data_IF_952692151433
#
_entry.id   IF_952692151433
#
_cell.length_a   1.000
_cell.length_b   1.000
_cell.length_c   1.000
_cell.angle_alpha   90.00
_cell.angle_beta   90.00
_cell.angle_gamma   90.00
#
_symmetry.space_group_name_H-M   'P 1'
#
loop_
_entity.id
_entity.type
_entity.pdbx_description
1 polymer ?
#
# COMPACT_ATOMS: atom_id res chain seq x y z
N UNK A 1 -44.52 -3.42 12.40
CA UNK A 1 -43.56 -2.90 11.29
C UNK A 1 -41.94 -3.70 11.68
N UNK A 2 -41.47 -2.95 12.73
CA UNK A 2 -40.27 -3.58 13.45
C UNK A 2 -39.86 -4.95 13.68
N UNK A 3 -41.08 -5.68 13.84
CA UNK A 3 -41.10 -7.57 14.12
C UNK A 3 -40.72 -8.00 12.66
N UNK A 4 -41.34 -7.47 11.24
CA UNK A 4 -41.44 -8.15 10.75
C UNK A 4 -39.97 -8.24 9.96
N UNK A 5 -39.10 -6.69 10.17
CA UNK A 5 -37.81 -6.66 10.00
C UNK A 5 -36.75 -7.27 10.52
N UNK A 6 -37.17 -8.03 11.86
CA UNK A 6 -36.19 -8.91 12.79
C UNK A 6 -36.11 -9.91 12.17
N UNK A 7 -37.58 -10.81 11.72
CA UNK A 7 -37.73 -12.02 11.32
C UNK A 7 -36.99 -12.36 9.95
N UNK A 8 -36.94 -11.39 8.95
CA UNK A 8 -36.14 -11.63 7.91
C UNK A 8 -34.64 -11.60 8.14
N UNK A 9 -34.11 -11.12 8.56
CA UNK A 9 -33.01 -10.17 8.80
C UNK A 9 -32.22 -11.92 9.78
N UNK A 10 -33.17 -12.40 10.48
CA UNK A 10 -32.81 -14.02 11.29
C UNK A 10 -32.48 -14.92 10.36
N UNK A 11 -33.95 -14.61 9.50
CA UNK A 11 -33.80 -15.68 8.57
C UNK A 11 -32.85 -15.75 7.30
N UNK A 12 -32.45 -14.74 6.86
CA UNK A 12 -31.38 -14.93 6.13
C UNK A 12 -29.99 -14.94 6.28
N UNK A 13 -29.66 -14.54 8.14
CA UNK A 13 -28.39 -15.42 8.57
C UNK A 13 -28.59 -16.98 9.03
N UNK A 14 -29.40 -17.21 9.30
CA UNK A 14 -29.75 -18.72 9.14
C UNK A 14 -29.33 -19.58 7.86
N UNK A 15 -30.21 -19.13 6.83
CA UNK A 15 -29.77 -19.30 5.20
C UNK A 15 -28.16 -19.44 5.36
N UNK A 16 -27.52 -18.45 5.93
CA UNK A 16 -26.30 -18.36 5.00
C UNK A 16 -24.94 -19.29 5.99
N UNK A 17 -25.54 -19.28 7.08
CA UNK A 17 -24.73 -20.46 7.87
C UNK A 17 -24.76 -21.75 7.72
N UNK A 18 -25.92 -22.44 7.17
CA UNK A 18 -26.48 -23.78 6.32
C UNK A 18 -25.51 -23.73 5.02
N UNK A 19 -25.51 -22.44 3.69
CA UNK A 19 -24.68 -22.94 3.05
C UNK A 19 -23.33 -22.94 3.53
N UNK A 20 -22.58 -22.48 4.42
CA UNK A 20 -21.43 -22.48 4.96
C UNK A 20 -20.87 -23.80 5.43
N UNK A 21 -22.52 -24.44 6.51
CA UNK A 21 -21.68 -25.97 6.82
C UNK A 21 -21.72 -26.86 5.56
N UNK A 22 -22.81 -26.50 4.68
CA UNK A 22 -22.78 -28.05 3.13
C UNK A 22 -20.96 -27.76 2.88
N UNK A 23 -20.52 -26.35 2.55
CA UNK A 23 -19.27 -25.88 1.77
C UNK A 23 -18.11 -26.71 2.62
N UNK A 24 -17.98 -26.70 4.18
CA UNK A 24 -17.02 -27.11 4.78
C UNK A 24 -17.12 -29.34 4.92
N UNK A 25 -18.20 -29.77 4.33
CA UNK A 25 -18.25 -30.83 4.17
C UNK A 25 -17.69 -31.35 2.71
N UNK A 26 -17.55 -30.75 1.56
CA UNK A 26 -17.15 -30.99 0.56
C UNK A 26 -15.46 -31.07 0.72
N UNK A 27 -14.83 -30.56 1.67
CA UNK A 27 -13.27 -30.62 1.75
C UNK A 27 -12.80 -31.41 2.18
N UNK A 28 -13.20 -32.86 2.46
CA UNK A 28 -12.43 -33.92 3.26
C UNK A 28 -12.33 -35.07 2.82
N UNK A 29 -12.90 -35.13 1.04
CA UNK A 29 -12.41 -36.07 0.27
C UNK A 29 -11.56 -36.38 -0.67
N UNK A 30 -10.18 -36.14 -0.73
CA UNK A 30 -9.42 -36.95 -1.56
C UNK A 30 -8.02 -37.15 -1.20
N UNK A 31 -7.95 -38.16 -0.86
CA UNK A 31 -6.06 -38.71 -0.48
C UNK A 31 -5.83 -40.24 -1.35
N UNK A 32 -5.10 -39.92 -2.24
CA UNK A 32 -4.47 -41.08 -2.57
C UNK A 32 -3.23 -41.23 -1.81
N UNK A 33 -3.14 -42.84 -1.65
CA UNK A 33 -1.95 -43.30 -0.91
C UNK A 33 -0.57 -43.83 -2.14
N UNK A 34 0.56 -43.62 -1.08
CA UNK A 34 1.74 -44.56 -1.00
C UNK A 34 2.55 -44.26 -2.21
N UNK A 35 3.93 -44.28 -2.03
CA UNK A 35 5.03 -45.11 -2.19
C UNK A 35 6.18 -44.80 -1.88
N UNK A 36 6.81 -45.66 -0.82
CA UNK A 36 7.95 -45.95 -0.22
C UNK A 36 9.54 -46.15 -1.16
N UNK A 37 10.54 -45.34 -0.89
CA UNK A 37 11.83 -46.04 -1.60
C UNK A 37 12.93 -45.49 -0.92
N UNK A 38 13.79 -45.96 1.11
CA UNK A 38 14.56 -46.63 0.86
C UNK A 38 15.90 -45.65 0.02
N UNK A 39 16.49 -45.57 0.90
CA UNK A 39 17.99 -45.38 1.16
C UNK A 39 18.47 -44.91 2.77
N UNK A 40 19.40 -45.04 3.19
CA UNK A 40 20.29 -45.13 4.57
C UNK A 40 21.48 -44.38 3.56
N UNK A 41 22.39 -43.33 4.57
CA UNK A 41 23.41 -43.91 5.10
C UNK A 41 24.00 -42.99 6.10
N UNK A 42 24.30 -44.09 6.97
CA UNK A 42 25.49 -44.14 8.10
C UNK A 42 26.19 -43.01 8.70
N UNK A 43 26.30 -43.02 10.22
CA UNK A 43 27.18 -42.47 10.74
C UNK A 43 28.66 -42.51 10.76
N UNK A 44 29.13 -42.24 10.60
CA UNK A 44 30.63 -42.15 10.79
C UNK A 44 31.33 -40.75 11.84
N UNK A 45 31.91 -41.63 13.10
CA UNK A 45 32.48 -40.78 14.30
C UNK A 45 33.53 -40.12 13.88
N UNK A 46 34.84 -39.83 14.06
CA UNK A 46 36.37 -39.47 14.35
C UNK A 46 36.37 -38.06 14.96
N UNK A 47 37.06 -38.42 16.26
CA UNK A 47 37.76 -37.20 16.92
C UNK A 47 38.77 -37.17 16.09
N UNK A 48 39.82 -35.92 16.67
CA UNK A 48 41.19 -35.52 16.71
C UNK A 48 41.43 -33.86 17.46
N UNK A 49 41.78 -34.04 18.35
CA UNK A 49 42.59 -32.73 19.07
C UNK A 49 43.95 -32.27 17.98
N UNK A 50 43.54 -31.08 18.31
CA UNK A 50 45.68 -30.22 18.09
C UNK A 50 44.73 -28.70 18.42
N UNK A 51 45.92 -28.65 18.98
CA UNK A 51 45.85 -26.99 19.48
C UNK A 51 46.90 -25.87 17.95
N UNK A 52 46.19 -24.26 19.00
CA UNK A 52 47.08 -23.59 19.03
C UNK A 52 47.12 -22.85 17.09
N UNK A 53 46.51 -21.52 17.26
CA UNK A 53 47.37 -20.45 17.60
C UNK A 53 46.21 -19.28 16.87
N UNK A 54 46.26 -17.76 17.99
CA UNK A 54 45.98 -16.68 18.11
C UNK A 54 46.57 -16.38 16.38
N UNK A 55 45.65 -15.47 16.10
CA UNK A 55 45.63 -14.04 15.48
C UNK A 55 44.19 -13.23 15.41
N UNK A 56 44.49 -12.58 16.49
CA UNK A 56 43.53 -11.46 16.04
C UNK A 56 42.85 -10.43 15.00
N UNK A 57 41.80 -10.53 14.09
CA UNK A 57 41.28 -9.56 13.51
C UNK A 57 39.64 -8.71 13.87
N UNK A 58 39.66 -7.75 14.39
CA UNK A 58 38.70 -7.21 15.14
C UNK A 58 37.72 -7.10 13.07
N UNK A 59 36.87 -7.81 12.97
CA UNK A 59 35.75 -7.77 12.46
C UNK A 59 34.72 -7.18 13.32
N UNK A 60 34.38 -5.78 13.12
CA UNK A 60 33.51 -5.18 13.44
C UNK A 60 31.91 -6.23 12.97
N UNK A 61 31.11 -6.37 13.88
CA UNK A 61 29.56 -7.14 13.10
C UNK A 61 29.08 -5.82 13.20
N UNK A 62 29.05 -5.61 12.01
CA UNK A 62 27.71 -4.59 11.14
C UNK A 62 26.49 -5.58 11.69
N UNK A 63 26.24 -5.60 12.77
CA UNK A 63 24.81 -5.84 13.59
C UNK A 63 23.63 -5.42 12.53
N UNK A 64 23.27 -5.97 11.47
CA UNK A 64 21.90 -5.78 10.67
C UNK A 64 21.32 -5.59 11.43
N UNK A 65 20.46 -4.41 12.62
CA UNK A 65 19.62 -4.14 13.14
C UNK A 65 18.74 -4.13 12.25
N UNK A 66 17.50 -4.74 11.68
CA UNK A 66 16.49 -4.73 10.94
C UNK A 66 15.32 -4.17 11.82
N UNK A 67 15.74 -2.90 11.47
CA UNK A 67 14.75 -1.84 11.96
C UNK A 67 13.44 -2.00 11.25
N UNK A 68 12.67 -2.84 11.78
CA UNK A 68 11.44 -2.90 11.02
C UNK A 68 10.84 -1.69 11.32
N UNK A 69 10.76 -1.05 9.89
CA UNK A 69 9.67 -0.02 9.48
C UNK A 69 8.42 -0.71 10.08
N UNK A 70 8.00 -1.19 10.77
CA UNK A 70 6.53 -0.94 11.81
C UNK A 70 6.22 0.65 11.02
N UNK A 71 5.28 0.47 9.80
CA UNK A 71 4.55 1.20 9.61
C UNK A 71 3.49 1.41 10.74
N UNK A 72 3.46 2.07 11.23
CA UNK A 72 2.89 2.26 13.00
C UNK A 72 1.58 2.25 12.41
N UNK A 73 0.85 1.12 12.60
CA UNK A 73 -0.58 0.94 12.11
C UNK A 73 -1.53 2.12 13.20
N UNK A 74 -1.89 3.38 12.96
CA UNK A 74 -2.65 3.99 14.00
C UNK A 74 -3.89 3.44 12.94
N UNK A 75 -4.37 2.38 13.74
CA UNK A 75 -5.47 1.75 13.75
C UNK A 75 -6.47 2.69 14.24
N UNK A 76 -7.08 3.15 13.10
CA UNK A 76 -8.06 4.01 13.18
C UNK A 76 -9.20 3.26 14.00
N UNK A 77 -9.25 3.29 15.38
CA UNK A 77 -10.46 2.69 15.45
C UNK A 77 -11.71 3.93 15.37
N UNK A 78 -12.05 3.71 14.35
CA UNK A 78 -13.77 3.71 14.03
C UNK A 78 -14.58 3.62 15.21
N UNK A 79 -14.34 3.97 16.36
CA UNK A 79 -15.33 4.32 17.77
C UNK A 79 -16.20 5.78 16.86
N UNK A 80 -16.82 5.81 16.19
CA UNK A 80 -18.09 6.54 15.87
C UNK A 80 -19.04 6.62 16.65
N UNK A 81 -18.75 7.44 17.44
CA UNK A 81 -19.73 7.42 18.19
C UNK A 81 -20.59 8.86 17.23
N UNK A 82 -21.89 8.15 17.70
CA UNK A 82 -23.16 8.77 16.90
C UNK A 82 -22.93 10.44 17.36
N UNK A 83 -21.94 11.38 17.04
CA UNK A 83 -21.99 12.80 17.87
C UNK A 83 -23.45 13.44 16.89
N UNK A 84 -24.15 13.50 17.52
CA UNK A 84 -25.31 14.70 16.92
C UNK A 84 -24.87 15.76 16.50
N UNK A 85 -25.08 16.15 15.40
CA UNK A 85 -24.48 17.17 14.76
C UNK A 85 -25.43 18.13 14.62
N UNK A 86 -25.63 18.75 15.80
CA UNK A 86 -26.11 20.60 15.16
C UNK A 86 -25.48 21.06 14.60
N UNK A 87 -26.08 21.50 13.13
CA UNK A 87 -25.14 22.05 12.14
C UNK A 87 -26.29 23.43 12.52
N UNK A 88 -25.97 24.36 13.34
CA UNK A 88 -26.25 25.69 13.45
C UNK A 88 -26.75 26.49 11.38
N UNK A 89 -27.80 26.27 11.21
CA UNK A 89 -27.94 25.94 9.86
C UNK A 89 -28.26 27.87 9.10
N UNK A 90 -28.08 28.52 10.42
CA UNK A 90 -28.07 29.97 9.60
C UNK A 90 -27.00 30.70 9.27
N UNK A 91 -25.68 30.00 8.94
CA UNK A 91 -24.70 30.76 8.79
C UNK A 91 -24.34 30.45 6.98
N UNK A 92 -24.76 31.52 6.60
CA UNK A 92 -24.41 31.53 5.12
C UNK A 92 -23.04 31.24 4.22
N UNK A 93 -22.55 30.50 4.31
CA UNK A 93 -21.62 30.07 3.19
C UNK A 93 -21.30 30.52 2.22
N UNK A 94 -19.94 31.29 2.56
CA UNK A 94 -18.98 32.59 1.46
C UNK A 94 -19.67 31.19 0.06
N UNK A 95 -19.75 31.80 -1.02
CA UNK A 95 -19.56 32.01 -2.46
C UNK A 95 -18.32 31.14 -3.02
N UNK A 96 -17.15 32.06 -2.61
CA UNK A 96 -16.06 31.65 -2.72
C UNK A 96 -15.52 30.63 -2.17
N UNK A 97 -15.90 30.06 -1.00
CA UNK A 97 -15.80 29.12 -0.65
C UNK A 97 -16.78 27.30 -0.96
N UNK A 98 -17.83 27.98 -1.66
CA UNK A 98 -18.20 26.92 -2.25
C UNK A 98 -17.74 26.98 -3.33
N UNK A 99 -17.41 27.30 -4.23
CA UNK A 99 -16.36 27.23 -5.41
C UNK A 99 -15.30 26.63 -5.32
N UNK A 100 -14.18 26.76 -3.89
CA UNK A 100 -13.10 26.51 -4.14
C UNK A 100 -13.38 24.90 -3.58
N UNK A 101 -14.12 24.42 -2.71
CA UNK A 101 -14.36 23.20 -2.14
C UNK A 101 -14.84 22.15 -3.87
N UNK A 102 -15.49 23.18 -4.64
CA UNK A 102 -16.57 22.64 -5.93
C UNK A 102 -15.20 22.06 -6.66
N UNK A 103 -14.41 22.97 -7.05
CA UNK A 103 -12.86 22.55 -7.66
C UNK A 103 -12.14 21.38 -7.06
N UNK A 104 -11.97 21.16 -5.76
CA UNK A 104 -11.48 20.50 -5.25
C UNK A 104 -12.15 18.86 -5.36
N UNK A 105 -13.34 18.94 -5.40
CA UNK A 105 -14.48 18.04 -5.82
C UNK A 105 -14.20 17.55 -7.39
N UNK A 106 -14.29 18.12 -7.77
CA UNK A 106 -13.83 18.22 -9.78
C UNK A 106 -12.46 17.59 -9.79
N UNK A 107 -11.49 18.11 -9.21
CA UNK A 107 -9.95 17.30 -9.30
C UNK A 107 -10.21 16.32 -9.00
N UNK A 108 -10.51 15.17 -7.57
CA UNK A 108 -10.95 14.12 -7.68
C UNK A 108 -11.30 12.96 -8.31
N UNK A 109 -13.04 13.61 -8.79
CA UNK A 109 -13.70 12.91 -9.54
C UNK A 109 -12.88 12.87 -10.86
N UNK A 110 -11.98 13.95 -11.83
CA UNK A 110 -11.03 13.75 -12.95
C UNK A 110 -10.42 12.57 -12.60
N UNK A 111 -9.59 12.63 -11.26
CA UNK A 111 -8.49 11.80 -11.16
C UNK A 111 -9.24 10.01 -10.78
N UNK A 112 -10.02 10.29 -10.36
CA UNK A 112 -10.78 9.03 -9.53
C UNK A 112 -11.17 8.43 -10.79
N UNK A 113 -11.84 9.17 -12.05
CA UNK A 113 -12.22 8.58 -13.17
C UNK A 113 -10.99 7.87 -14.15
N UNK A 114 -10.07 8.81 -14.10
CA UNK A 114 -8.48 8.05 -14.55
C UNK A 114 -8.18 7.03 -14.00
N UNK A 115 -8.10 7.10 -12.54
CA UNK A 115 -7.54 5.76 -12.12
C UNK A 115 -8.28 4.77 -12.20
N UNK A 116 -9.96 4.55 -12.43
CA UNK A 116 -10.55 3.58 -12.63
C UNK A 116 -10.76 3.38 -14.00
N UNK A 117 -10.73 4.11 -14.80
CA UNK A 117 -10.65 4.03 -16.60
C UNK A 117 -9.52 3.26 -17.01
N UNK A 118 -8.00 3.57 -15.94
CA UNK A 118 -7.11 2.63 -16.35
C UNK A 118 -7.11 1.06 -15.99
N UNK A 119 -8.09 1.12 -14.26
CA UNK A 119 -8.18 -0.41 -13.87
C UNK A 119 -9.44 -1.06 -14.90
N UNK A 120 -10.03 -0.62 -15.62
CA UNK A 120 -11.14 -0.97 -15.84
C UNK A 120 -10.47 -1.44 -17.34
N UNK A 121 -9.67 -0.42 -18.06
CA UNK A 121 -8.56 -0.94 -19.23
C UNK A 121 -7.89 -2.35 -18.95
N UNK A 122 -7.20 -2.33 -18.24
CA UNK A 122 -6.39 -3.73 -17.34
C UNK A 122 -6.94 -4.60 -17.21
N UNK A 123 -8.23 -4.58 -16.11
CA UNK A 123 -9.15 -5.68 -16.33
C UNK A 123 -9.79 -6.61 -17.72
N UNK A 124 -10.11 -5.54 -18.46
CA UNK A 124 -10.52 -6.02 -19.50
C UNK A 124 -9.68 -6.68 -20.69
N UNK A 125 -8.31 -6.66 -20.44
CA UNK A 125 -6.93 -6.95 -21.47
C UNK A 125 -7.02 -8.78 -20.94
N UNK A 126 -6.14 -9.50 -21.79
CA UNK A 126 -6.03 -10.91 -21.61
C UNK A 126 -4.53 -11.02 -20.39
N UNK A 127 -3.87 -9.78 -20.44
CA UNK A 127 -3.21 -9.71 -19.34
C UNK A 127 -3.92 -8.95 -18.38
N UNK A 128 -4.76 -9.20 -17.24
CA UNK A 128 -5.28 -8.84 -16.49
C UNK A 128 -4.63 -9.30 -15.08
N UNK A 129 -5.13 -8.79 -13.71
CA UNK A 129 -4.76 -9.32 -12.55
C UNK A 129 -5.32 -10.62 -12.37
N UNK A 130 -6.51 -11.19 -12.64
CA UNK A 130 -6.03 -12.50 -12.67
C UNK A 130 -5.26 -13.55 -12.98
N UNK A 131 -4.56 -12.98 -14.60
CA UNK A 131 -3.50 -13.70 -15.02
C UNK A 131 -2.22 -13.12 -14.94
N UNK A 132 -1.80 -11.51 -13.87
CA UNK A 132 -0.62 -11.39 -13.47
C UNK A 132 -0.30 -12.22 -11.77
N UNK A 133 -1.80 -12.43 -11.35
CA UNK A 133 -1.76 -13.16 -9.93
C UNK A 133 -0.91 -14.80 -10.19
N UNK A 134 -1.56 -15.01 -10.86
CA UNK A 134 -1.29 -16.59 -11.02
C UNK A 134 0.58 -16.59 -11.69
N UNK A 135 0.85 -15.59 -11.79
CA UNK A 135 2.76 -16.02 -12.60
C UNK A 135 3.54 -15.13 -11.74
N UNK A 136 3.05 -13.90 -11.24
CA UNK A 136 4.40 -13.07 -9.95
C UNK A 136 3.99 -14.40 -9.10
N UNK A 137 5.04 -14.44 -8.34
CA UNK A 137 5.45 -15.11 -7.09
C UNK A 137 4.56 -14.27 -6.00
N UNK A 138 3.48 -13.86 -6.42
CA UNK A 138 2.95 -13.45 -4.73
C UNK A 138 1.85 -13.94 -4.03
N UNK A 139 2.07 -15.63 -4.30
CA UNK A 139 1.16 -16.77 -4.09
C UNK A 139 1.94 -18.52 -3.30
N UNK A 140 3.24 -17.68 -3.17
CA UNK A 140 4.46 -18.46 -2.58
C UNK A 140 5.15 -17.64 -1.34
N UNK A 141 5.71 -18.41 -0.56
CA UNK A 141 6.32 -18.52 0.62
C UNK A 141 6.02 -16.93 1.31
N UNK A 142 7.09 -16.10 2.03
CA UNK A 142 6.74 -14.79 2.68
C UNK A 142 6.03 -13.75 2.09
N UNK A 143 5.82 -13.48 0.74
CA UNK A 143 4.77 -13.06 -0.29
C UNK A 143 3.59 -13.89 -0.19
N UNK A 144 2.97 -14.41 -0.16
CA UNK A 144 1.96 -15.23 0.32
C UNK A 144 0.81 -14.54 1.14
N UNK A 145 1.10 -14.24 1.83
CA UNK A 145 0.96 -13.55 3.06
C UNK A 145 0.80 -11.96 2.91
N UNK A 146 1.77 -11.32 2.55
CA UNK A 146 2.44 -9.67 2.55
C UNK A 146 1.39 -9.20 2.00
N UNK A 147 1.28 -9.40 0.80
CA UNK A 147 0.63 -9.14 -0.77
C UNK A 147 -0.46 -9.37 -0.87
N UNK A 148 -1.26 -10.37 -0.23
CA UNK A 148 -2.57 -11.16 -0.88
C UNK A 148 -3.09 -9.78 -0.93
N UNK A 149 -3.26 -8.94 -0.29
CA UNK A 149 -4.48 -7.97 -0.45
C UNK A 149 -4.22 -6.53 -0.84
N UNK A 150 -2.57 -6.43 -1.60
CA UNK A 150 -2.20 -5.26 -1.83
C UNK A 150 -1.47 -5.52 -3.44
N UNK A 151 -2.24 -7.04 -4.30
CA UNK A 151 -1.91 -6.71 -5.66
C UNK A 151 -2.29 -5.66 -6.50
N UNK A 152 -3.14 -5.72 -5.74
CA UNK A 152 -4.00 -4.14 -6.98
C UNK A 152 -3.20 -3.34 -6.65
N UNK A 153 -3.10 -2.73 -5.61
CA UNK A 153 -2.09 -1.48 -5.17
C UNK A 153 -0.46 -1.29 -6.15
N UNK A 154 0.13 -2.49 -5.96
CA UNK A 154 1.33 -2.80 -6.96
C UNK A 154 0.99 -2.92 -8.27
N UNK A 155 0.01 -2.89 -8.86
CA UNK A 155 -0.60 -2.55 -10.51
C UNK A 155 -1.11 -1.27 -10.50
N UNK A 156 -1.51 -0.53 -9.85
CA UNK A 156 -2.09 0.54 -9.26
C UNK A 156 -0.69 1.75 -9.23
N UNK A 157 0.48 1.04 -9.35
CA UNK A 157 1.93 2.28 -8.69
C UNK A 157 2.66 1.83 -10.30
N UNK A 158 2.01 1.23 -10.93
CA UNK A 158 2.69 0.92 -12.30
C UNK A 158 1.71 1.87 -13.49
N UNK A 159 0.51 2.43 -12.48
CA UNK A 159 -0.75 2.47 -13.90
C UNK A 159 -1.62 2.05 -14.53
N UNK A 160 -1.24 0.00 -14.04
CA UNK A 160 -1.96 -0.78 -14.97
C UNK A 160 -1.73 -0.98 -16.16
N UNK A 161 0.36 -0.29 -16.70
CA UNK A 161 0.03 -0.81 -17.87
C UNK A 161 0.64 -2.08 -17.99
N UNK A 162 0.62 -2.92 -18.82
CA UNK A 162 0.57 -4.09 -18.84
C UNK A 162 2.23 -4.58 -19.18
N UNK A 163 2.88 -3.54 -20.27
CA UNK A 163 4.22 -4.07 -20.49
C UNK A 163 4.80 -3.93 -18.91
N UNK A 164 4.35 -2.68 -17.83
CA UNK A 164 5.24 -2.56 -17.15
C UNK A 164 5.38 -3.64 -15.87
N UNK A 165 3.94 -4.32 -15.37
CA UNK A 165 3.64 -5.40 -14.91
C UNK A 165 4.06 -6.64 -15.23
N UNK A 166 4.40 -6.87 -17.08
CA UNK A 166 5.69 -7.99 -17.06
C UNK A 166 6.69 -7.49 -16.94
N UNK A 167 7.21 -6.40 -16.68
CA UNK A 167 8.65 -6.29 -16.65
C UNK A 167 8.65 -7.01 -15.44
N UNK A 168 7.90 -6.43 -14.02
CA UNK A 168 7.90 -6.71 -12.52
C UNK A 168 7.79 -7.98 -12.56
N UNK A 169 7.00 -8.44 -13.28
CA UNK A 169 6.89 -10.36 -13.60
C UNK A 169 8.27 -11.08 -13.45
N UNK A 170 8.96 -10.79 -14.62
CA UNK A 170 9.95 -11.10 -14.88
C UNK A 170 11.33 -11.39 -14.49
N UNK A 171 11.51 -9.57 -13.38
CA UNK A 171 12.37 -9.45 -12.35
C UNK A 171 11.75 -10.21 -11.02
N UNK A 172 10.93 -10.20 -10.88
CA UNK A 172 10.35 -10.75 -9.23
C UNK A 172 11.09 -11.65 -9.53
N UNK A 173 10.18 -13.10 -10.72
CA UNK A 173 10.75 -14.03 -10.92
C UNK A 173 11.81 -14.88 -10.76
N UNK A 174 12.92 -13.89 -11.66
CA UNK A 174 14.50 -13.79 -11.78
C UNK A 174 14.75 -13.73 -10.02
N UNK A 175 14.28 -13.05 -9.13
CA UNK A 175 14.72 -12.71 -7.85
C UNK A 175 14.11 -13.37 -7.15
N UNK A 176 13.31 -14.54 -7.41
CA UNK A 176 12.25 -15.00 -6.11
C UNK A 176 12.70 -16.49 -6.75
N UNK A 177 13.46 -16.90 -7.89
CA UNK A 177 13.44 -18.47 -8.62
C UNK A 177 14.51 -19.17 -7.58
N UNK A 178 14.35 -20.50 -7.88
CA UNK A 178 15.06 -21.70 -6.94
C UNK A 178 16.35 -21.67 -6.88
N UNK A 179 17.18 -20.62 -7.80
CA UNK A 179 18.69 -20.01 -7.32
C UNK A 179 18.74 -18.75 -7.07
N UNK A 180 17.86 -18.10 -6.29
CA UNK A 180 18.05 -16.78 -5.57
C UNK A 180 18.22 -16.56 -4.55
N UNK A 181 19.23 -16.24 -4.00
CA UNK A 181 20.01 -15.47 -2.89
C UNK A 181 18.98 -15.28 -1.91
N UNK A 182 19.30 -14.68 -0.76
CA UNK A 182 18.24 -14.22 0.23
C UNK A 182 18.36 -12.91 0.01
N UNK A 183 19.45 -12.07 -0.64
CA UNK A 183 19.15 -10.64 -0.69
C UNK A 183 18.42 -10.53 -1.85
N UNK A 184 18.58 -11.37 -2.83
CA UNK A 184 17.70 -11.33 -4.03
C UNK A 184 16.41 -11.30 -3.53
N UNK A 185 15.71 -12.27 -2.70
CA UNK A 185 14.17 -12.04 -2.21
C UNK A 185 13.96 -10.97 -1.73
N UNK A 186 14.68 -10.42 -0.96
CA UNK A 186 14.71 -9.21 -0.02
C UNK A 186 14.64 -7.73 -0.99
N UNK A 187 15.69 -8.15 -1.84
CA UNK A 187 15.57 -7.17 -2.95
C UNK A 187 13.96 -7.18 -3.89
N UNK A 188 13.12 -8.66 -3.63
CA UNK A 188 12.36 -8.34 -4.61
C UNK A 188 11.19 -7.63 -3.64
N UNK A 189 11.65 -8.22 -2.38
CA UNK A 189 10.48 -7.53 -1.37
C UNK A 189 10.49 -5.99 -1.16
N UNK A 190 11.63 -5.53 -1.01
CA UNK A 190 11.68 -4.12 -1.01
C UNK A 190 11.01 -3.25 -2.07
N UNK A 191 11.05 -3.94 -3.43
CA UNK A 191 10.60 -3.07 -4.47
C UNK A 191 9.02 -3.38 -4.02
N UNK A 192 8.28 -4.63 -4.07
CA UNK A 192 6.39 -4.75 -4.48
C UNK A 192 6.45 -3.58 -2.64
N UNK A 193 7.33 -3.90 -1.88
CA UNK A 193 6.91 -2.76 -0.59
C UNK A 193 6.71 -1.28 -0.98
N UNK A 194 7.88 -0.59 -2.22
CA UNK A 194 7.76 0.69 -2.94
C UNK A 194 6.62 0.96 -3.86
N UNK A 195 6.52 -0.27 -4.07
CA UNK A 195 4.94 -0.36 -5.18
C UNK A 195 3.71 0.16 -4.41
N UNK A 196 3.70 -0.84 -3.73
CA UNK A 196 2.57 -0.91 -2.86
C UNK A 196 2.06 0.66 -1.89
N UNK A 197 2.95 0.94 -1.46
CA UNK A 197 3.15 2.13 -1.09
C UNK A 197 3.19 3.46 -1.75
N UNK A 198 3.34 3.43 -2.82
CA UNK A 198 3.18 4.47 -3.64
C UNK A 198 1.60 4.62 -3.99
N UNK A 199 0.60 3.65 -4.04
CA UNK A 199 -0.41 3.55 -4.36
C UNK A 199 -1.03 3.91 -3.10
N UNK A 200 -0.84 3.21 -1.51
CA UNK A 200 -1.33 3.57 -0.49
C UNK A 200 -1.29 4.89 -0.23
N UNK A 201 -0.35 5.88 -0.38
CA UNK A 201 -0.38 6.89 -0.27
C UNK A 201 -1.66 7.93 -0.36
N UNK A 202 -1.35 7.60 -1.42
CA UNK A 202 -2.70 8.44 -2.64
C UNK A 202 -3.80 7.19 -2.18
N UNK A 203 -4.14 6.47 -2.29
CA UNK A 203 -4.99 6.31 -1.41
C UNK A 203 -5.86 6.72 -0.58
N UNK A 204 -5.14 7.25 0.39
CA UNK A 204 -5.49 7.41 1.98
C UNK A 204 -6.03 8.95 1.87
N UNK A 205 -5.57 9.54 0.73
CA UNK A 205 -6.08 11.02 0.28
C UNK A 205 -7.29 10.93 -0.47
N UNK A 206 -7.28 10.24 -1.57
CA UNK A 206 -8.06 9.84 -2.31
C UNK A 206 -9.51 9.07 -2.38
N UNK A 207 -9.33 8.05 -1.89
CA UNK A 207 -10.52 7.22 -1.71
C UNK A 207 -11.76 7.74 -1.59
N UNK A 208 -12.92 7.24 -1.90
CA UNK A 208 -14.50 7.89 -1.96
C UNK A 208 -14.90 7.58 -0.67
N UNK A 209 -14.77 6.59 -0.67
CA UNK A 209 -15.03 6.11 1.33
C UNK A 209 -14.47 6.32 2.54
N UNK A 210 -12.98 6.06 2.07
CA UNK A 210 -12.74 6.37 3.34
C UNK A 210 -11.36 7.35 3.34
N UNK A 211 -11.08 7.90 2.09
CA UNK A 211 -9.95 8.87 2.09
C UNK A 211 -9.82 10.48 2.78
N UNK A 212 -9.42 11.24 3.21
CA UNK A 212 -9.36 12.11 3.93
C UNK A 212 -9.87 13.39 2.64
N UNK A 213 -9.88 13.22 1.57
CA UNK A 213 -10.78 13.80 1.00
C UNK A 213 -11.90 13.33 0.21
N UNK A 214 -13.04 12.56 1.17
CA UNK A 214 -14.13 11.32 0.85
C UNK A 214 -15.39 12.84 1.00
N UNK A 215 -16.29 12.37 0.26
CA UNK A 215 -17.99 13.04 0.28
C UNK A 215 -18.07 14.04 1.97
N UNK A 216 -17.66 13.02 2.96
CA UNK A 216 -18.24 13.38 3.95
C UNK A 216 -17.48 14.39 4.63
N UNK A 217 -15.88 14.55 4.45
CA UNK A 217 -15.39 15.36 4.54
C UNK A 217 -14.50 16.93 3.98
N UNK A 218 -15.26 16.56 2.62
CA UNK A 218 -15.32 17.25 2.21
C UNK A 218 -16.38 18.90 1.90
N UNK A 219 -17.62 18.13 2.58
CA UNK A 219 -18.85 18.23 3.16
C UNK A 219 -18.29 19.32 4.78
N UNK A 220 -17.61 18.93 5.35
CA UNK A 220 -17.03 19.27 6.66
C UNK A 220 -16.39 20.41 6.28
N UNK A 221 -15.37 20.59 5.32
CA UNK A 221 -14.50 21.10 4.94
C UNK A 221 -15.21 22.73 4.46
N UNK A 222 -16.44 22.49 3.65
CA UNK A 222 -17.32 23.58 3.06
C UNK A 222 -17.60 24.53 4.19
N UNK A 223 -17.98 23.66 5.15
CA UNK A 223 -19.32 23.92 6.31
C UNK A 223 -17.77 24.93 7.16
N UNK A 224 -16.93 24.89 7.51
CA UNK A 224 -15.36 24.77 8.88
C UNK A 224 -14.38 25.68 8.52
N UNK A 225 -13.99 25.77 7.33
CA UNK A 225 -13.29 26.02 6.76
C UNK A 225 -12.78 27.34 6.40
N UNK A 226 -11.52 27.87 6.28
CA UNK A 226 -11.60 29.15 5.27
C UNK A 226 -10.95 28.57 3.99
N UNK A 227 -10.68 29.71 3.10
CA UNK A 227 -10.39 30.03 1.87
C UNK A 227 -8.80 29.68 1.35
N UNK A 228 -8.08 30.10 2.03
CA UNK A 228 -6.92 29.34 2.51
C UNK A 228 -6.33 28.12 2.95
N UNK A 229 -7.00 27.53 3.41
CA UNK A 229 -7.04 25.82 3.86
C UNK A 229 -7.39 25.26 2.78
N UNK A 230 -8.93 26.06 2.14
CA UNK A 230 -9.19 25.09 0.80
C UNK A 230 -8.08 25.27 -0.46
N UNK A 231 -7.25 26.30 -0.63
CA UNK A 231 -6.53 26.29 -1.40
C UNK A 231 -4.90 25.92 -1.48
N UNK A 232 -4.81 25.50 0.13
CA UNK A 232 -3.79 24.90 0.51
C UNK A 232 -3.79 23.15 0.01
N UNK A 233 -4.75 22.90 0.92
CA UNK A 233 -5.32 21.24 0.25
C UNK A 233 -5.42 20.78 -0.64
N UNK A 234 -6.22 21.69 -1.81
CA UNK A 234 -5.75 21.97 -3.42
C UNK A 234 -4.53 21.90 -3.89
N UNK A 235 -3.70 22.19 -3.51
CA UNK A 235 -1.86 22.69 -4.05
C UNK A 235 -1.36 21.42 -4.18
N UNK A 236 -1.68 20.92 -2.13
CA UNK A 236 -0.80 19.19 -1.78
C UNK A 236 -1.58 18.29 -2.67
N UNK A 237 -3.17 18.17 -3.08
CA UNK A 237 -3.69 17.36 -4.20
C UNK A 237 -3.25 17.45 -5.19
N UNK A 238 -2.89 18.76 -5.79
CA UNK A 238 -2.26 18.47 -7.10
C UNK A 238 -0.76 18.25 -7.16
N UNK A 239 0.27 18.71 -6.42
CA UNK A 239 1.17 18.23 -6.03
C UNK A 239 1.09 16.64 -5.87
N UNK A 240 0.26 16.01 -4.92
CA UNK A 240 0.32 14.26 -4.97
C UNK A 240 0.19 13.61 -6.09
N UNK A 241 -0.71 14.11 -7.05
CA UNK A 241 -1.10 13.59 -8.28
C UNK A 241 0.40 13.75 -9.24
N UNK A 242 0.41 15.10 -9.45
CA UNK A 242 1.47 15.10 -10.32
C UNK A 242 2.65 14.06 -10.06
N UNK A 243 3.57 14.03 -8.42
CA UNK A 243 4.34 13.61 -7.75
C UNK A 243 3.75 11.69 -8.44
N UNK A 244 3.09 11.49 -8.56
CA UNK A 244 2.49 10.22 -8.56
C UNK A 244 2.66 10.02 -9.96
N UNK A 245 2.02 10.83 -10.51
CA UNK A 245 2.70 10.69 -12.38
C UNK A 245 3.79 10.49 -12.31
N UNK A 246 4.70 11.15 -12.02
CA UNK A 246 6.90 11.45 -12.22
C UNK A 246 6.63 9.70 -11.81
N UNK A 247 6.89 9.70 -10.34
CA UNK A 247 7.51 8.31 -9.28
C UNK A 247 6.76 7.01 -10.94
N UNK A 248 5.60 7.04 -11.29
CA UNK A 248 5.46 6.52 -12.11
C UNK A 248 6.25 5.91 -13.10
N UNK A 249 6.38 7.08 -13.65
CA UNK A 249 7.06 7.36 -14.93
C UNK A 249 8.59 6.75 -15.15
N UNK A 250 9.30 7.17 -13.78
CA UNK A 250 10.57 6.67 -13.46
C UNK A 250 10.47 5.24 -12.57
N UNK A 251 9.63 5.00 -11.85
CA UNK A 251 9.62 3.22 -12.13
C UNK A 251 9.37 2.91 -13.11
N UNK A 252 8.48 2.81 -13.89
CA UNK A 252 8.66 1.86 -15.15
C UNK A 252 10.12 2.17 -16.27
N UNK A 253 10.30 2.75 -16.18
CA UNK A 253 11.88 3.50 -16.82
C UNK A 253 13.14 2.42 -15.55
N UNK A 254 13.16 2.26 -14.91
CA UNK A 254 13.89 1.46 -13.90
C UNK A 254 13.63 -0.13 -13.92
N UNK A 255 12.13 -0.39 -14.38
CA UNK A 255 11.41 -1.93 -14.23
C UNK A 255 12.37 -2.20 -15.85
N UNK A 256 12.31 -0.99 -16.56
CA UNK A 256 12.57 -1.69 -18.18
C UNK A 256 14.26 -1.81 -18.23
N UNK A 257 15.19 -1.07 -17.58
CA UNK A 257 16.39 -0.83 -17.28
C UNK A 257 16.97 -2.24 -16.70
N UNK A 258 16.19 -2.59 -15.66
CA UNK A 258 16.56 -3.62 -14.59
C UNK A 258 16.28 -5.42 -15.73
N UNK A 259 15.16 -4.99 -16.52
CA UNK A 259 14.66 -6.18 -17.16
C UNK A 259 16.23 -6.57 -18.37
N UNK A 260 16.50 -5.55 -18.66
CA UNK A 260 18.31 -5.52 -19.83
C UNK A 260 19.47 -6.00 -18.76
N UNK A 261 19.00 -6.63 -17.59
CA UNK A 261 20.19 -6.94 -17.14
C UNK A 261 20.09 -8.84 -16.82
N UNK A 262 18.92 -9.02 -16.98
CA UNK A 262 18.54 -10.34 -16.54
C UNK A 262 19.35 -11.38 -17.04
N UNK A 263 19.37 -12.32 -16.23
CA UNK A 263 21.15 -13.32 -15.57
C UNK A 263 22.27 -13.36 -14.82
N UNK A 264 21.77 -11.69 -14.63
CA UNK A 264 22.84 -10.97 -13.70
C UNK A 264 22.13 -10.23 -12.30
N UNK A 265 21.83 -11.20 -11.30
CA UNK A 265 20.71 -10.62 -10.33
C UNK A 265 21.64 -9.50 -9.43
N UNK A 266 22.87 -9.41 -9.33
CA UNK A 266 23.44 -8.48 -8.83
C UNK A 266 23.48 -7.08 -9.53
N UNK A 267 23.35 -7.00 -10.97
CA UNK A 267 22.90 -5.98 -11.38
C UNK A 267 21.52 -5.56 -11.36
N UNK A 268 20.66 -6.60 -11.35
CA UNK A 268 19.46 -6.23 -11.11
C UNK A 268 19.28 -5.87 -10.06
N UNK A 269 19.44 -5.99 -8.63
CA UNK A 269 19.63 -5.60 -7.78
C UNK A 269 19.84 -4.28 -7.48
N UNK A 270 21.33 -3.75 -7.98
CA UNK A 270 21.90 -2.42 -7.99
C UNK A 270 20.92 -1.31 -8.71
N UNK A 271 20.55 -1.85 -10.36
CA UNK A 271 19.06 -0.95 -10.71
C UNK A 271 17.78 -0.81 -9.88
N UNK A 272 17.47 -2.00 -9.16
CA UNK A 272 16.12 -1.44 -8.11
C UNK A 272 16.67 -0.97 -6.75
N UNK A 273 17.57 -0.86 -6.41
CA UNK A 273 18.14 0.21 -5.68
C UNK A 273 17.65 1.60 -5.80
N UNK A 274 17.77 1.92 -6.56
CA UNK A 274 17.08 3.39 -6.75
C UNK A 274 15.58 3.55 -6.41
N UNK A 275 15.07 2.35 -6.58
CA UNK A 275 13.94 2.60 -6.03
C UNK A 275 13.62 2.37 -4.22
N UNK A 276 14.27 1.56 -3.94
CA UNK A 276 13.88 0.98 -2.43
C UNK A 276 14.99 1.65 -1.26
N UNK A 277 16.14 1.94 -1.78
CA UNK A 277 17.14 2.50 -1.11
C UNK A 277 17.13 3.94 -0.50
N UNK A 278 16.84 3.62 0.84
CA UNK A 278 17.08 5.01 1.73
C UNK A 278 17.91 5.92 1.76
N UNK A 279 19.34 5.48 1.16
CA UNK A 279 20.92 5.66 1.10
C UNK A 279 20.65 6.73 -0.10
N UNK A 280 20.18 6.40 -1.06
CA UNK A 280 20.85 6.46 -2.82
C UNK A 280 19.50 6.44 -3.64
N UNK A 281 18.70 6.11 -2.87
CA UNK A 281 17.41 6.03 -3.89
C UNK A 281 16.83 7.04 -4.40
N UNK A 282 16.84 7.89 -5.91
CA UNK A 282 16.38 9.09 -6.04
C UNK A 282 15.08 8.61 -5.85
N UNK A 283 14.28 7.63 -6.17
CA UNK A 283 12.77 7.17 -6.94
C UNK A 283 12.23 6.97 -5.09
N UNK A 284 13.10 6.19 -4.25
CA UNK A 284 13.05 6.24 -2.84
C UNK A 284 12.34 7.55 -2.23
N UNK A 285 13.40 8.91 -2.34
CA UNK A 285 13.32 9.84 -2.14
C UNK A 285 12.07 10.82 -2.22
N UNK A 286 11.80 10.27 -3.68
CA UNK A 286 10.01 11.09 -3.98
C UNK A 286 8.53 9.87 -3.50
N UNK A 287 9.15 8.85 -2.92
CA UNK A 287 7.93 8.10 -2.54
C UNK A 287 8.24 8.46 -0.70
N UNK A 288 8.81 8.12 0.04
CA UNK A 288 8.85 8.29 1.29
C UNK A 288 9.56 9.86 1.94
N UNK A 289 9.89 10.84 1.29
CA UNK A 289 10.92 11.72 1.63
C UNK A 289 10.30 12.52 3.21
N UNK A 290 10.71 12.43 4.18
CA UNK A 290 10.63 12.91 5.26
C UNK A 290 11.54 13.55 6.19
N UNK A 291 12.28 14.64 5.31
CA UNK A 291 13.17 15.63 5.94
C UNK A 291 12.57 16.51 7.33
N UNK A 292 13.22 15.93 8.59
CA UNK A 292 12.71 16.54 9.86
C UNK A 292 12.33 18.11 9.80
N UNK A 293 13.55 18.93 8.96
CA UNK A 293 13.17 20.20 8.87
C UNK A 293 12.69 20.77 8.42
N UNK A 294 11.81 20.13 6.63
CA UNK A 294 10.54 21.05 6.55
C UNK A 294 9.42 20.33 6.34
N UNK A 295 8.74 19.39 7.28
CA UNK A 295 7.63 19.28 7.62
C UNK A 295 6.45 19.91 6.65
N UNK A 296 6.65 21.62 6.55
CA UNK A 296 5.79 22.26 5.68
C UNK A 296 5.87 22.22 3.96
N UNK A 297 7.06 21.73 3.73
CA UNK A 297 7.27 21.62 2.21
C UNK A 297 7.74 20.17 1.94
N UNK A 298 7.43 19.04 2.26
CA UNK A 298 7.70 17.55 1.57
C UNK A 298 6.71 17.18 0.84
N UNK A 299 7.62 17.34 -0.36
CA UNK A 299 6.97 16.98 -1.64
C UNK A 299 6.86 15.91 -2.18
N UNK A 300 7.42 14.55 -1.41
CA UNK A 300 7.04 12.96 -1.19
C UNK A 300 5.46 12.90 -1.14
N UNK A 301 5.32 11.58 -1.50
CA UNK A 301 3.92 10.67 -1.95
C UNK A 301 3.46 10.90 -0.52
N UNK A 302 4.83 10.47 0.56
CA UNK A 302 4.31 10.10 2.16
C UNK A 302 3.90 11.76 2.53
N UNK A 303 4.69 12.66 2.39
CA UNK A 303 5.00 13.96 2.77
C UNK A 303 3.52 14.82 2.23
N UNK A 304 3.33 15.03 1.24
CA UNK A 304 2.29 15.53 0.66
C UNK A 304 0.66 14.52 1.23
N UNK A 305 0.66 13.44 1.17
CA UNK A 305 -0.44 12.56 1.59
C UNK A 305 -0.30 12.72 3.56
N UNK A 306 1.03 13.30 4.05
CA UNK A 306 0.46 13.23 5.83
C UNK A 306 0.06 14.78 5.68
N UNK A 307 0.21 16.09 4.87
CA UNK A 307 0.07 17.17 4.49
C UNK A 307 -1.51 17.14 4.59
N UNK A 308 -2.11 16.85 3.69
CA UNK A 308 -2.94 16.75 3.74
C UNK A 308 -3.99 15.74 5.10
N UNK A 309 -3.49 15.31 5.40
CA UNK A 309 -4.22 14.41 6.53
C UNK A 309 -3.84 15.26 8.09
N UNK A 310 -3.14 15.58 8.02
CA UNK A 310 -2.60 16.53 9.16
C UNK A 310 -3.49 18.03 9.38
N UNK A 311 -3.98 18.48 7.87
CA UNK A 311 -4.92 19.68 7.71
C UNK A 311 -6.99 19.25 8.20
N UNK A 312 -6.96 17.81 8.15
CA UNK A 312 -8.09 17.21 8.32
C UNK A 312 -8.12 16.68 10.09
N UNK A 313 -6.89 16.64 10.41
CA UNK A 313 -6.89 16.48 12.17
C UNK A 313 -7.02 17.84 12.98
N UNK A 314 -6.65 18.86 11.96
CA UNK A 314 -6.91 20.27 12.52
C UNK A 314 -8.38 20.80 12.70
N UNK A 315 -9.04 20.72 11.52
CA UNK A 315 -10.10 20.74 11.67
C UNK A 315 -11.10 20.08 12.59
N UNK A 316 -10.82 18.86 12.62
CA UNK A 316 -11.43 18.28 12.94
C UNK A 316 -11.46 18.07 14.95
N UNK A 317 -10.54 18.95 15.41
CA UNK A 317 -9.78 19.25 16.91
C UNK A 317 -10.37 20.15 17.06
N UNK A 318 -10.22 21.11 16.20
CA UNK A 318 -10.91 22.62 16.62
C UNK A 318 -12.32 23.08 16.91
N UNK A 319 -12.91 21.50 16.27
CA UNK A 319 -14.65 21.51 17.05
C UNK A 319 -14.34 20.55 18.31
N UNK A 320 -13.79 20.28 18.93
CA UNK A 320 -14.17 19.59 20.06
C UNK A 320 -13.67 20.50 21.30
N UNK A 321 -12.70 21.66 20.69
CA UNK A 321 -12.47 22.62 21.59
C UNK A 321 -13.44 23.83 21.92
N UNK A 322 -14.26 24.02 20.44
CA UNK A 322 -15.52 25.22 20.91
C UNK A 322 -16.66 24.70 21.41
N UNK A 323 -17.03 23.07 21.40
CA UNK A 323 -17.55 22.67 22.52
C UNK A 323 -17.92 22.81 24.09
N UNK A 324 -16.26 22.51 24.26
CA UNK A 324 -15.96 23.24 25.99
C UNK A 324 -16.18 24.40 26.41
N UNK A 325 -16.01 25.58 25.20
CA UNK A 325 -15.94 27.08 25.72
C UNK A 325 -17.80 27.26 25.82
N UNK A 326 -18.34 26.38 25.18
CA UNK A 326 -19.75 26.75 24.63
C UNK A 326 -20.88 26.04 25.69
N UNK A 327 -20.03 25.42 26.94
CA UNK A 327 -21.09 24.52 27.62
C UNK A 327 -20.23 24.65 29.22
#
# INVERSE_FOLDING_TARGET
MIRRILMTITSMYVCMLSILGLMMIQCTNDSPAARASSLKPTLVVKKGLGADKDERKDERKDEYKKDEHKCVFVKKVCNRLHLDFEVDQSVSIPKTIMEAVGILKKTLVAFNKSFKDNYDAFEQGSNNSAYFNSRITFVHGQFANDFSRDKDNIYAALGYDVNAVLNLQTIVNALTGSKASDQDIMSADDLLDSLRDTTQFVLTVVDENEGDLSDFNLYILRQRSNLRTIKYLKNCLDGLIARRIEVIGDIKQMLASAVEKLGDNEAIRSELKKIFSRKSGFIYHKIYSNKKSDLDNDESLLGLSNLISQRFDIINSSSRYRRKKSA
#
